data_IF_063510593417
#
_entry.id   IF_063510593417
#
_cell.length_a   1.000
_cell.length_b   1.000
_cell.length_c   1.000
_cell.angle_alpha   90.00
_cell.angle_beta   90.00
_cell.angle_gamma   90.00
#
_symmetry.space_group_name_H-M   'P 1'
#
loop_
_entity.id
_entity.type
_entity.pdbx_description
1 polymer ?
#
# COMPACT_ATOMS: atom_id res chain seq x y z
N UNK A 1 20.87 19.23 -34.65
CA UNK A 1 20.81 18.71 -33.44
C UNK A 1 19.78 17.84 -33.37
N UNK A 2 20.03 16.48 -33.32
CA UNK A 2 19.51 15.23 -34.01
C UNK A 2 18.84 14.86 -32.38
N UNK A 3 17.39 14.99 -32.89
CA UNK A 3 17.01 14.00 -30.85
C UNK A 3 17.08 12.41 -30.73
N UNK A 4 17.28 12.37 -29.46
CA UNK A 4 17.47 10.76 -29.26
C UNK A 4 16.25 9.95 -29.04
N UNK A 5 16.55 8.99 -30.32
CA UNK A 5 15.29 7.78 -30.45
C UNK A 5 15.29 7.22 -29.04
N UNK A 6 14.58 6.57 -28.47
CA UNK A 6 14.34 5.39 -27.98
C UNK A 6 14.53 4.26 -28.62
N UNK A 7 14.43 3.56 -28.72
CA UNK A 7 15.30 1.95 -28.94
C UNK A 7 14.22 1.16 -28.34
N UNK A 8 12.84 1.08 -27.97
CA UNK A 8 12.61 -0.47 -27.05
C UNK A 8 12.63 -1.93 -27.87
N UNK A 9 13.81 -2.53 -27.45
CA UNK A 9 13.83 -3.94 -28.30
C UNK A 9 13.13 -4.55 -27.14
N UNK A 10 12.16 -5.49 -27.27
CA UNK A 10 11.37 -6.62 -26.25
C UNK A 10 11.27 -7.80 -26.47
N UNK A 11 11.98 -9.03 -25.54
CA UNK A 11 11.31 -10.43 -26.15
C UNK A 11 10.32 -10.91 -25.20
N UNK A 12 9.20 -10.96 -25.81
CA UNK A 12 7.41 -10.82 -25.32
C UNK A 12 6.43 -10.49 -26.25
N UNK A 13 5.63 -11.11 -26.38
CA UNK A 13 4.28 -10.95 -26.43
C UNK A 13 3.97 -9.62 -26.30
N UNK A 14 3.34 -8.44 -26.32
CA UNK A 14 3.12 -7.03 -26.73
C UNK A 14 2.21 -7.34 -25.11
N UNK A 15 1.12 -8.17 -25.51
CA UNK A 15 0.06 -7.74 -24.72
C UNK A 15 0.12 -8.36 -23.73
N UNK A 16 1.03 -9.16 -23.29
CA UNK A 16 0.58 -9.76 -21.87
C UNK A 16 1.46 -8.91 -20.68
N UNK A 17 2.63 -8.12 -20.98
CA UNK A 17 3.40 -7.47 -20.19
C UNK A 17 2.44 -6.05 -19.54
N UNK A 18 1.68 -5.76 -20.73
CA UNK A 18 0.39 -4.27 -20.81
C UNK A 18 -0.41 -5.11 -19.43
N UNK A 19 -0.89 -5.84 -19.39
CA UNK A 19 -2.21 -6.36 -18.53
C UNK A 19 -1.38 -6.98 -16.92
N UNK A 20 -0.42 -7.55 -16.70
CA UNK A 20 0.28 -8.09 -15.86
C UNK A 20 1.10 -7.38 -15.16
N UNK A 21 1.24 -5.35 -15.52
CA UNK A 21 2.01 -4.68 -14.56
C UNK A 21 3.35 -5.14 -14.63
N UNK A 22 3.55 -6.11 -15.44
CA UNK A 22 5.29 -6.38 -14.83
C UNK A 22 6.35 -5.61 -15.22
N UNK A 23 7.55 -5.68 -14.71
CA UNK A 23 8.48 -4.27 -14.61
C UNK A 23 9.59 -4.67 -15.98
N UNK A 24 9.15 -3.71 -16.66
CA UNK A 24 9.67 -3.73 -18.40
C UNK A 24 11.23 -3.28 -18.01
N UNK A 25 12.11 -3.91 -18.78
CA UNK A 25 13.70 -3.18 -18.85
C UNK A 25 13.91 -2.32 -20.39
N UNK A 26 14.10 -1.45 -20.29
CA UNK A 26 14.24 -0.38 -21.67
C UNK A 26 15.33 -0.12 -22.06
N UNK A 27 16.44 -0.92 -23.01
CA UNK A 27 17.72 -0.64 -23.64
C UNK A 27 17.42 0.61 -24.47
N UNK A 28 18.39 1.63 -24.06
CA UNK A 28 18.77 2.56 -25.02
C UNK A 28 19.87 2.31 -26.08
N UNK A 29 19.11 2.57 -27.08
CA UNK A 29 20.75 1.91 -28.09
C UNK A 29 20.67 3.00 -29.07
N UNK A 30 21.89 3.64 -28.91
CA UNK A 30 22.51 4.51 -30.53
C UNK A 30 23.23 3.94 -31.31
N UNK A 31 23.27 4.91 -32.49
CA UNK A 31 23.75 3.74 -33.86
C UNK A 31 23.26 4.72 -35.32
N UNK A 32 23.41 4.19 -36.41
CA UNK A 32 23.41 4.57 -37.07
C UNK A 32 22.27 4.09 -37.78
N UNK A 33 21.11 4.00 -37.90
CA UNK A 33 19.89 3.61 -38.53
C UNK A 33 19.96 3.52 -40.18
N UNK A 34 19.37 2.19 -40.14
CA UNK A 34 19.11 1.93 -42.17
C UNK A 34 17.77 3.42 -42.35
N UNK A 35 18.31 3.75 -43.52
CA UNK A 35 17.11 4.14 -44.52
C UNK A 35 16.12 3.50 -44.64
N UNK A 36 14.89 3.64 -43.75
CA UNK A 36 13.59 2.62 -44.04
C UNK A 36 12.88 2.82 -45.69
N UNK A 37 13.36 4.00 -46.57
CA UNK A 37 12.65 3.81 -47.90
C UNK A 37 13.92 3.27 -49.08
N UNK A 38 14.99 2.76 -48.59
CA UNK A 38 16.19 2.48 -49.36
C UNK A 38 16.48 1.23 -49.65
N UNK A 39 16.32 0.10 -50.10
CA UNK A 39 16.28 -1.30 -49.88
C UNK A 39 18.33 -1.14 -50.13
N UNK A 40 18.41 -0.73 -50.97
CA UNK A 40 20.27 -0.98 -51.25
C UNK A 40 20.51 0.12 -49.88
N UNK A 41 20.38 0.50 -48.67
CA UNK A 41 20.90 1.03 -47.41
C UNK A 41 22.08 -0.08 -46.65
N UNK A 42 23.11 0.42 -46.03
CA UNK A 42 23.99 -0.38 -45.27
C UNK A 42 22.95 -0.79 -43.75
N UNK A 43 22.46 -2.14 -43.70
CA UNK A 43 22.47 -2.02 -42.12
C UNK A 43 22.89 -1.59 -41.39
N UNK A 44 21.39 -0.82 -40.39
CA UNK A 44 21.90 -0.37 -39.00
C UNK A 44 23.00 -0.64 -38.16
N UNK A 45 23.66 -0.15 -38.17
CA UNK A 45 25.32 -0.32 -36.78
C UNK A 45 24.73 0.72 -35.25
N UNK A 46 24.58 -0.67 -34.43
CA UNK A 46 24.61 0.04 -33.34
C UNK A 46 26.35 0.18 -32.70
N UNK A 47 26.15 1.42 -31.99
CA UNK A 47 27.64 2.35 -31.63
C UNK A 47 27.54 2.18 -29.78
N UNK A 48 26.49 2.11 -29.36
CA UNK A 48 26.24 1.92 -27.68
C UNK A 48 24.91 1.11 -27.54
N UNK A 49 25.00 0.72 -26.11
CA UNK A 49 23.86 0.06 -25.74
C UNK A 49 23.65 0.39 -24.08
N UNK A 50 23.06 0.46 -24.05
CA UNK A 50 22.72 1.00 -22.23
C UNK A 50 21.15 0.66 -22.07
N UNK A 51 21.27 -0.57 -20.58
CA UNK A 51 20.36 -0.99 -20.36
C UNK A 51 19.46 0.31 -19.20
N UNK A 52 18.81 0.19 -19.28
CA UNK A 52 18.57 1.60 -18.24
C UNK A 52 18.23 1.03 -16.48
N UNK A 53 18.48 1.93 -15.80
CA UNK A 53 19.05 1.41 -14.66
C UNK A 53 17.57 1.10 -13.98
N UNK A 54 16.90 2.09 -14.24
CA UNK A 54 15.21 1.67 -13.36
C UNK A 54 14.84 0.81 -14.28
N UNK A 55 13.64 0.05 -13.66
CA UNK A 55 12.53 -0.95 -14.58
C UNK A 55 11.94 0.03 -14.64
N UNK A 56 11.12 -0.15 -15.71
CA UNK A 56 9.59 0.55 -15.95
C UNK A 56 8.41 -0.22 -16.43
N UNK A 57 7.26 0.61 -16.48
CA UNK A 57 5.95 0.08 -16.42
C UNK A 57 4.92 0.31 -17.79
N UNK A 58 4.06 -0.04 -18.39
CA UNK A 58 3.37 0.42 -18.72
C UNK A 58 2.03 0.90 -17.82
N UNK A 59 1.86 2.31 -18.03
CA UNK A 59 1.05 3.32 -17.15
C UNK A 59 -0.56 3.13 -18.34
N UNK A 60 -0.62 2.93 -19.56
CA UNK A 60 -1.35 2.84 -20.27
C UNK A 60 -1.09 2.66 -21.32
N UNK A 61 -2.20 1.65 -21.78
CA UNK A 61 -2.33 0.76 -23.23
C UNK A 61 -3.24 0.44 -24.14
N UNK A 62 -3.40 1.14 -25.49
CA UNK A 62 -4.39 0.95 -26.18
C UNK A 62 -4.21 -0.09 -27.03
N UNK A 63 -5.34 -0.70 -26.84
CA UNK A 63 -5.31 -2.18 -27.50
C UNK A 63 -5.79 -2.21 -28.85
N UNK A 64 -6.21 -1.00 -29.32
CA UNK A 64 -7.10 -0.92 -30.80
C UNK A 64 -5.72 -0.06 -31.12
N UNK A 65 -5.08 0.72 -30.92
CA UNK A 65 -3.78 1.75 -31.83
C UNK A 65 -2.78 1.02 -31.73
N UNK A 66 -2.10 0.10 -30.80
CA UNK A 66 -0.85 -0.20 -30.22
C UNK A 66 -0.13 0.82 -29.12
N UNK A 67 -0.83 1.81 -28.73
CA UNK A 67 -0.34 3.04 -28.15
C UNK A 67 -0.10 3.11 -26.93
N UNK A 68 1.19 3.09 -26.52
CA UNK A 68 1.05 2.88 -24.89
C UNK A 68 2.24 3.93 -23.88
N UNK A 69 1.67 4.53 -23.11
CA UNK A 69 2.91 5.62 -21.87
C UNK A 69 3.56 3.67 -21.21
N UNK A 70 5.00 4.33 -21.66
CA UNK A 70 5.77 3.93 -20.60
C UNK A 70 6.82 5.44 -19.33
N UNK A 71 6.29 4.35 -18.33
CA UNK A 71 7.19 5.58 -17.14
C UNK A 71 8.19 4.24 -16.20
N UNK A 72 9.25 5.60 -15.65
CA UNK A 72 10.29 4.94 -14.97
C UNK A 72 9.91 4.34 -13.22
N UNK A 73 10.23 3.09 -12.98
CA UNK A 73 9.56 2.60 -11.90
C UNK A 73 8.76 1.46 -12.00
N UNK A 74 8.99 0.47 -11.03
CA UNK A 74 7.79 -0.69 -10.92
C UNK A 74 6.32 0.23 -10.87
N UNK A 75 5.31 -0.05 -11.71
CA UNK A 75 4.36 -0.22 -11.17
C UNK A 75 3.50 -0.47 -9.89
N UNK A 76 3.20 0.46 -9.21
CA UNK A 76 2.99 -0.12 -7.87
C UNK A 76 1.11 -0.68 -7.87
N UNK A 77 0.84 -1.84 -7.28
CA UNK A 77 -0.28 -2.77 -7.27
C UNK A 77 -1.65 -1.66 -6.78
N UNK A 78 -2.52 -1.39 -7.75
CA UNK A 78 -3.52 -0.68 -7.23
C UNK A 78 -3.97 -1.30 -6.19
N UNK A 79 -3.68 -2.73 -5.02
CA UNK A 79 -3.94 -3.24 -4.54
C UNK A 79 -3.47 -3.15 -3.29
N UNK A 80 -3.37 -2.97 -2.22
CA UNK A 80 -2.56 -3.30 -1.13
C UNK A 80 -3.03 -3.77 0.17
N UNK A 81 -2.22 -4.64 0.85
CA UNK A 81 -2.63 -5.25 2.44
C UNK A 81 -1.62 -5.42 3.22
N UNK A 82 -1.92 -5.89 4.33
CA UNK A 82 -1.24 -5.74 5.52
C UNK A 82 -0.21 -6.91 5.73
N UNK A 83 0.36 -6.72 4.65
CA UNK A 83 1.47 -7.97 4.84
C UNK A 83 2.39 -6.99 3.80
N UNK A 84 1.27 -6.10 2.58
CA UNK A 84 3.03 -5.17 1.89
C UNK A 84 3.76 -4.59 2.65
N UNK A 85 5.20 -4.67 2.35
CA UNK A 85 6.80 -3.91 2.78
C UNK A 85 7.39 -3.36 1.91
N UNK A 86 7.78 -2.04 2.20
CA UNK A 86 8.54 -1.48 0.95
C UNK A 86 10.24 -2.48 0.45
N UNK A 87 10.21 -3.58 1.32
CA UNK A 87 10.65 -4.72 0.64
C UNK A 87 10.55 -5.78 -0.24
N UNK A 88 10.43 -6.15 -1.90
CA UNK A 88 10.31 -7.00 -2.13
C UNK A 88 11.08 -8.24 -2.28
N UNK A 89 10.90 -9.17 -1.30
CA UNK A 89 11.60 -10.56 -1.26
C UNK A 89 10.86 -11.28 -1.76
N UNK A 90 11.40 -11.67 -3.29
CA UNK A 90 10.39 -12.89 -4.28
C UNK A 90 10.78 -14.36 -3.76
N UNK A 91 11.40 -14.71 -2.17
CA UNK A 91 11.83 -15.82 -1.95
C UNK A 91 10.66 -16.01 -0.25
N UNK A 92 10.03 -16.90 -0.15
CA UNK A 92 9.55 -17.07 1.08
C UNK A 92 10.79 -17.17 2.30
N UNK A 93 11.08 -16.44 2.56
CA UNK A 93 12.21 -16.01 3.83
C UNK A 93 11.28 -16.39 5.42
N UNK A 94 12.40 -16.72 5.99
CA UNK A 94 11.90 -16.84 7.52
C UNK A 94 12.46 -15.98 7.98
N UNK A 95 11.88 -14.95 8.40
CA UNK A 95 12.26 -13.36 9.57
C UNK A 95 11.83 -13.87 10.57
N UNK A 96 13.19 -13.99 11.42
CA UNK A 96 13.47 -14.22 13.14
C UNK A 96 13.14 -12.61 13.13
N UNK A 97 11.48 -12.16 13.73
CA UNK A 97 10.72 -10.90 14.24
C UNK A 97 10.88 -11.21 16.12
N UNK A 98 12.12 -10.56 16.32
CA UNK A 98 12.32 -9.92 17.30
C UNK A 98 10.97 -8.70 17.64
N UNK A 99 10.07 -9.03 18.00
CA UNK A 99 8.99 -7.78 18.83
C UNK A 99 9.29 -7.54 20.18
N UNK A 100 9.22 -6.22 20.87
CA UNK A 100 8.92 -5.81 21.70
C UNK A 100 7.70 -5.95 22.30
N UNK A 101 6.83 -6.89 22.69
CA UNK A 101 5.36 -7.00 23.14
C UNK A 101 4.68 -6.49 24.12
N UNK A 102 4.43 -5.09 24.46
CA UNK A 102 3.92 -4.55 25.43
C UNK A 102 2.70 -5.34 25.92
N UNK A 103 3.16 -6.01 27.58
CA UNK A 103 2.09 -6.60 28.01
C UNK A 103 0.94 -5.61 28.23
N UNK A 104 -0.16 -5.30 27.49
CA UNK A 104 -1.15 -4.66 27.60
C UNK A 104 -2.63 -5.14 28.55
N UNK A 105 -2.56 -4.41 29.05
CA UNK A 105 -3.52 -4.90 30.46
C UNK A 105 -5.05 -4.97 29.73
N UNK A 106 -5.21 -6.72 30.13
CA UNK A 106 -6.65 -6.68 29.98
C UNK A 106 -7.55 -5.94 30.60
N UNK A 107 -7.89 -5.44 31.55
CA UNK A 107 -8.76 -4.77 32.53
C UNK A 107 -8.57 -2.92 31.69
N UNK A 108 -8.07 -2.74 31.10
CA UNK A 108 -8.16 -1.93 30.40
C UNK A 108 -8.74 -2.00 29.18
N UNK A 109 -8.49 -2.78 28.44
CA UNK A 109 -8.92 -3.64 27.18
C UNK A 109 -10.65 -3.61 27.38
N UNK A 110 -10.76 -4.40 28.36
CA UNK A 110 -12.26 -4.94 28.99
C UNK A 110 -13.28 -4.17 29.47
N UNK A 111 -12.69 -2.77 30.04
CA UNK A 111 -13.50 -1.53 30.40
C UNK A 111 -13.40 -0.79 28.86
N UNK A 112 -12.41 -0.46 27.95
CA UNK A 112 -13.53 0.02 26.54
C UNK A 112 -14.16 -0.78 26.01
N UNK A 113 -14.39 -1.96 26.08
CA UNK A 113 -15.51 -3.19 25.13
C UNK A 113 -16.50 -3.01 26.23
N UNK A 114 -16.61 -2.72 27.53
CA UNK A 114 -17.91 -2.69 28.55
C UNK A 114 -18.54 -1.26 27.70
N UNK A 115 -17.77 -0.39 28.17
CA UNK A 115 -17.82 1.15 28.35
C UNK A 115 -18.64 1.47 26.29
N UNK A 116 -18.28 0.94 25.11
CA UNK A 116 -18.73 1.14 24.20
C UNK A 116 -20.12 -0.26 23.81
N UNK A 117 -20.50 -0.64 24.86
CA UNK A 117 -22.35 -1.22 25.20
C UNK A 117 -22.08 -2.44 23.67
N UNK A 118 -21.17 -3.07 22.97
CA UNK A 118 -21.04 -4.01 22.06
C UNK A 118 -21.33 -2.71 20.29
N UNK A 119 -21.24 -1.61 20.60
CA UNK A 119 -20.81 -0.79 19.10
C UNK A 119 -19.45 0.13 19.20
N UNK A 120 -19.34 0.23 17.63
CA UNK A 120 -17.81 0.69 17.97
C UNK A 120 -17.74 2.82 18.33
N UNK A 121 -17.18 2.54 18.93
CA UNK A 121 -17.23 4.24 19.53
C UNK A 121 -16.77 5.01 18.11
N UNK A 122 -16.48 5.19 17.67
CA UNK A 122 -16.17 6.07 16.23
C UNK A 122 -17.43 5.98 15.30
N UNK A 123 -18.20 5.09 14.31
CA UNK A 123 -18.71 4.84 13.73
C UNK A 123 -20.07 4.47 13.85
N UNK A 124 -20.50 4.00 15.70
CA UNK A 124 -21.57 3.65 16.30
C UNK A 124 -22.34 2.33 16.12
N UNK A 125 -21.79 1.96 14.54
CA UNK A 125 -21.97 0.41 14.17
C UNK A 125 -21.93 -1.01 14.76
N UNK A 126 -22.68 -1.78 14.95
CA UNK A 126 -22.41 -2.65 15.99
C UNK A 126 -21.27 -3.64 15.68
N UNK A 127 -20.64 -4.45 16.72
CA UNK A 127 -19.82 -5.44 16.31
C UNK A 127 -20.79 -6.55 16.16
N UNK A 128 -20.33 -7.71 15.68
CA UNK A 128 -20.66 -8.62 15.11
C UNK A 128 -20.94 -9.83 15.71
N UNK A 129 -21.63 -11.04 15.92
CA UNK A 129 -21.81 -11.96 16.84
C UNK A 129 -20.73 -13.36 16.39
N UNK A 130 -20.23 -13.66 17.65
CA UNK A 130 -19.14 -14.61 17.11
C UNK A 130 -19.94 -16.08 17.30
N UNK A 131 -19.36 -16.97 17.07
CA UNK A 131 -20.22 -18.53 17.39
C UNK A 131 -20.11 -18.95 18.80
N UNK A 132 -20.04 -18.47 19.51
CA UNK A 132 -20.28 -18.29 21.10
C UNK A 132 -20.66 -17.18 21.63
N UNK A 133 -21.70 -16.77 20.90
CA UNK A 133 -22.62 -15.87 21.26
C UNK A 133 -21.91 -14.44 21.97
N UNK A 134 -20.80 -13.73 21.63
CA UNK A 134 -20.10 -13.28 22.27
C UNK A 134 -20.01 -12.11 21.40
N UNK A 135 -20.45 -10.22 21.55
CA UNK A 135 -19.89 -9.87 20.46
C UNK A 135 -18.59 -9.34 20.36
N UNK A 136 -18.23 -9.22 18.67
CA UNK A 136 -16.40 -8.73 19.09
C UNK A 136 -16.57 -7.65 18.54
N UNK A 137 -15.57 -6.82 19.06
CA UNK A 137 -15.33 -5.73 18.48
C UNK A 137 -13.46 -5.61 19.09
N UNK A 138 -12.69 -4.76 18.04
CA UNK A 138 -11.66 -4.63 18.62
C UNK A 138 -10.83 -3.46 19.38
N UNK A 139 -9.61 -3.37 19.95
CA UNK A 139 -9.71 -2.57 21.03
C UNK A 139 -8.08 -2.13 20.30
N UNK A 140 -8.04 -0.48 20.39
CA UNK A 140 -7.54 0.19 19.43
C UNK A 140 -6.77 1.85 20.19
N UNK A 141 -5.34 1.37 20.48
CA UNK A 141 -4.53 2.95 21.25
C UNK A 141 -4.71 3.51 20.32
N UNK A 142 -5.20 4.73 20.53
CA UNK A 142 -5.36 5.95 19.76
C UNK A 142 -3.83 6.76 19.31
N UNK A 143 -3.14 7.03 20.43
CA UNK A 143 -1.95 7.08 20.51
C UNK A 143 -0.90 6.04 20.73
N UNK A 144 -0.64 5.22 19.77
CA UNK A 144 0.14 4.27 20.23
C UNK A 144 1.53 4.31 21.13
N UNK A 145 1.03 2.91 21.38
CA UNK A 145 2.24 2.91 22.72
C UNK A 145 3.86 2.74 21.96
N UNK A 146 3.80 2.79 20.94
CA UNK A 146 5.52 3.02 20.15
C UNK A 146 5.76 4.48 19.89
N UNK A 147 4.48 5.35 20.17
CA UNK A 147 4.74 6.65 19.80
C UNK A 147 4.63 7.40 21.29
N UNK A 148 4.81 6.43 22.42
CA UNK A 148 4.76 7.08 23.94
C UNK A 148 3.41 7.08 24.35
N UNK A 149 1.98 6.81 23.67
CA UNK A 149 1.22 6.47 24.03
C UNK A 149 0.92 6.07 25.50
N UNK A 150 -0.05 6.66 26.36
CA UNK A 150 -0.49 5.43 27.80
C UNK A 150 -1.07 4.51 27.35
N UNK A 151 -0.52 3.29 28.18
CA UNK A 151 -1.76 1.99 28.40
C UNK A 151 -2.52 2.63 29.19
N UNK A 152 -3.60 3.52 28.89
CA UNK A 152 -4.78 3.75 30.02
C UNK A 152 -6.12 3.86 29.19
N UNK A 153 -7.41 3.75 29.56
CA UNK A 153 -8.97 3.47 29.59
C UNK A 153 -9.03 5.07 28.74
N UNK A 154 -8.66 6.20 28.57
CA UNK A 154 -8.86 7.23 28.07
C UNK A 154 -7.54 7.59 27.07
N UNK A 155 -6.98 6.20 26.40
CA UNK A 155 -6.05 6.21 25.51
C UNK A 155 -6.68 4.80 24.36
N UNK A 156 -7.13 4.18 25.09
CA UNK A 156 -8.23 2.56 24.09
C UNK A 156 -9.56 2.68 23.72
N UNK A 157 -9.67 2.92 22.35
CA UNK A 157 -10.93 3.09 21.63
C UNK A 157 -11.07 1.23 21.56
N UNK A 158 -12.68 1.33 21.40
CA UNK A 158 -13.18 -0.23 20.85
C UNK A 158 -13.83 0.47 19.42
N UNK A 159 -13.55 -0.28 18.81
CA UNK A 159 -13.58 -0.07 17.31
C UNK A 159 -14.01 -1.31 16.29
N UNK A 160 -14.90 -1.37 15.23
CA UNK A 160 -15.19 -2.39 14.46
C UNK A 160 -14.16 -2.45 13.38
N UNK A 161 -13.55 -3.66 12.91
CA UNK A 161 -12.38 -4.13 12.27
C UNK A 161 -12.40 -3.55 10.70
N UNK A 162 -13.12 -2.55 10.56
CA UNK A 162 -13.25 -1.66 9.58
C UNK A 162 -12.93 -0.80 9.43
N UNK A 163 -12.79 0.01 10.66
CA UNK A 163 -12.25 1.72 11.42
C UNK A 163 -11.05 0.94 12.20
N UNK A 164 -11.12 0.27 12.81
CA UNK A 164 -9.49 0.15 12.83
C UNK A 164 -8.60 0.01 12.41
N UNK A 165 -8.83 -0.70 10.66
CA UNK A 165 -7.94 -0.51 9.52
C UNK A 165 -7.62 0.25 9.16
N UNK A 166 -9.19 1.25 9.10
CA UNK A 166 -8.75 2.79 8.48
C UNK A 166 -8.13 3.33 9.36
N UNK A 167 -8.17 3.43 10.64
CA UNK A 167 -7.04 4.07 11.67
C UNK A 167 -5.46 3.47 11.50
N UNK A 168 -5.64 2.35 11.25
CA UNK A 168 -3.77 2.36 10.32
C UNK A 168 -3.54 2.36 8.95
N UNK A 169 -4.66 2.49 8.04
CA UNK A 169 -4.06 2.36 6.64
C UNK A 169 -4.74 3.36 5.92
N UNK A 170 -5.98 3.81 6.00
CA UNK A 170 -6.70 5.31 5.51
C UNK A 170 -5.74 6.33 5.38
N UNK A 171 -6.13 6.75 3.56
CA UNK A 171 -5.30 8.52 3.94
C UNK A 171 -5.65 9.55 4.88
N UNK A 172 -6.93 9.16 5.46
CA UNK A 172 -7.78 9.79 6.72
C UNK A 172 -7.24 9.50 7.83
N UNK A 173 -6.25 8.75 8.31
CA UNK A 173 -5.67 8.32 8.97
C UNK A 173 -5.54 8.96 10.66
N UNK A 174 -4.99 9.77 10.23
CA UNK A 174 -4.64 11.65 10.95
C UNK A 174 -6.10 11.69 11.62
N UNK A 175 -6.99 12.29 10.33
CA UNK A 175 -8.26 12.98 11.14
C UNK A 175 -8.81 11.37 11.77
N UNK A 176 -9.10 10.35 11.53
CA UNK A 176 -9.76 9.95 12.55
C UNK A 176 -8.64 9.51 14.03
N UNK A 177 -7.87 9.20 13.93
CA UNK A 177 -6.95 9.72 15.17
C UNK A 177 -7.86 10.66 15.88
N UNK A 178 -7.78 12.12 15.39
CA UNK A 178 -7.72 13.25 16.41
C UNK A 178 -9.31 13.43 16.98
N UNK A 179 -10.39 12.56 15.76
CA UNK A 179 -11.86 12.64 15.85
C UNK A 179 -11.93 11.76 17.43
N UNK A 180 -11.18 10.30 16.90
CA UNK A 180 -10.86 9.35 18.25
C UNK A 180 -10.80 9.53 20.07
N UNK A 181 -9.57 10.65 19.60
CA UNK A 181 -9.47 11.55 20.71
C UNK A 181 -9.82 12.09 21.28
N UNK A 182 -11.22 12.95 20.53
CA UNK A 182 -12.29 13.59 21.06
C UNK A 182 -13.67 13.49 21.47
N UNK A 183 -13.82 12.04 21.20
CA UNK A 183 -14.54 11.02 21.77
C UNK A 183 -14.32 10.50 22.61
N UNK A 184 -13.25 10.18 22.95
CA UNK A 184 -12.48 9.66 24.22
C UNK A 184 -12.68 10.74 25.64
N UNK A 185 -12.53 11.98 24.82
CA UNK A 185 -12.61 13.33 26.06
C UNK A 185 -14.26 13.51 26.52
N UNK A 186 -15.27 13.16 25.71
CA UNK A 186 -15.93 13.79 25.39
C UNK A 186 -16.73 12.34 26.84
N UNK A 187 -16.29 11.01 26.82
CA UNK A 187 -16.60 10.25 27.33
C UNK A 187 -15.86 10.23 28.68
N UNK A 188 -14.97 10.65 29.16
CA UNK A 188 -14.50 10.89 30.54
C UNK A 188 -15.07 12.35 31.11
N UNK A 189 -15.09 13.08 30.56
CA UNK A 189 -16.21 14.39 30.99
C UNK A 189 -18.06 13.61 31.16
N UNK A 190 -18.53 13.25 30.75
CA UNK A 190 -19.67 12.64 31.32
C UNK A 190 -19.87 11.43 32.29
N UNK A 191 -19.05 10.92 32.29
CA UNK A 191 -18.35 9.74 33.76
C UNK A 191 -18.93 10.31 34.89
N UNK A 192 -18.21 11.82 35.10
CA UNK A 192 -17.64 12.82 36.33
C UNK A 192 -18.40 13.13 36.91
N UNK A 193 -19.99 13.55 36.03
CA UNK A 193 -20.99 13.81 36.82
C UNK A 193 -21.82 13.22 36.86
#
# INVERSE_FOLDING_TARGET
METPYLGVHQTGSRPQAAYDNLPIRVLVVDGKRRATQDPHSDSSKVSHRELDAEPWHIRHYDSRTGEFVLVRGTGQSAYVDQFDSDTLSAEVERNQVSSSVYTRNRDIRQAALVRSKGRCEYCDEPGFQTSSGRIYLETHHVIPLSEGGPDAVDNVIAVCPLDHRKAHYAHEALTIRARMIEILKQSKMGASN
#
